data_IF_671001303984
#
_entry.id   IF_671001303984
#
_cell.length_a   1.000
_cell.length_b   1.000
_cell.length_c   1.000
_cell.angle_alpha   90.00
_cell.angle_beta   90.00
_cell.angle_gamma   90.00
#
_symmetry.space_group_name_H-M   'P 1'
#
loop_
_entity.id
_entity.type
_entity.pdbx_description
1 polymer ?
#
# COMPACT_ATOMS: atom_id res chain seq x y z
N UNK A 1 3.05 -68.70 6.78
CA UNK A 1 2.71 -66.72 7.25
C UNK A 1 2.17 -66.64 6.44
N UNK A 2 0.90 -65.62 6.94
CA UNK A 2 0.03 -65.20 6.22
C UNK A 2 0.90 -64.00 5.61
N UNK A 3 0.44 -63.14 4.44
CA UNK A 3 1.05 -61.99 4.27
C UNK A 3 0.05 -60.75 5.16
N UNK A 4 -1.25 -61.05 5.19
CA UNK A 4 -2.07 -60.10 6.71
C UNK A 4 -1.45 -60.31 8.09
N UNK A 5 -0.47 -60.51 8.24
CA UNK A 5 0.08 -60.55 9.49
C UNK A 5 1.60 -59.71 9.42
N UNK A 6 1.50 -59.12 8.58
CA UNK A 6 2.65 -57.91 8.71
C UNK A 6 2.68 -56.50 9.18
N UNK A 7 3.35 -56.11 10.01
CA UNK A 7 2.65 -54.85 11.28
C UNK A 7 2.49 -53.59 10.26
N UNK A 8 3.06 -53.47 9.18
CA UNK A 8 2.99 -52.75 8.14
C UNK A 8 1.86 -52.87 7.78
N UNK A 9 0.81 -54.10 7.50
CA UNK A 9 -0.47 -54.54 6.78
C UNK A 9 -1.69 -53.89 7.12
N UNK A 10 -1.32 -53.98 8.67
CA UNK A 10 -2.19 -53.45 9.46
C UNK A 10 -2.55 -52.47 9.50
N UNK A 11 -1.41 -51.40 9.58
CA UNK A 11 -1.48 -49.48 9.48
C UNK A 11 -1.92 -49.56 8.05
N UNK A 12 -1.49 -49.97 6.93
CA UNK A 12 -2.22 -49.43 6.10
C UNK A 12 -3.91 -49.88 5.43
N UNK A 13 -3.91 -51.44 6.29
CA UNK A 13 -5.45 -51.23 6.00
C UNK A 13 -6.55 -50.43 6.94
N UNK A 14 -5.68 -50.05 8.28
CA UNK A 14 -6.49 -49.40 8.96
C UNK A 14 -6.58 -47.70 8.48
N UNK A 15 -5.92 -47.64 7.60
CA UNK A 15 -5.66 -46.15 7.01
C UNK A 15 -6.35 -46.38 5.87
N UNK A 16 -6.79 -47.10 5.09
CA UNK A 16 -7.65 -47.09 4.08
C UNK A 16 -9.18 -47.06 5.03
N UNK A 17 -9.56 -48.00 5.68
CA UNK A 17 -11.02 -47.54 6.40
C UNK A 17 -11.04 -46.33 7.09
N UNK A 18 -10.20 -45.37 7.54
CA UNK A 18 -10.66 -44.14 7.76
C UNK A 18 -10.98 -43.41 6.84
N UNK A 19 -9.86 -43.24 5.97
CA UNK A 19 -10.37 -42.74 4.60
C UNK A 19 -11.11 -42.91 3.74
N UNK A 20 -11.79 -44.08 3.84
CA UNK A 20 -13.04 -44.27 3.42
C UNK A 20 -14.50 -43.31 3.86
N UNK A 21 -14.47 -43.82 5.21
CA UNK A 21 -15.73 -43.76 6.18
C UNK A 21 -15.68 -41.96 6.41
N UNK A 22 -14.15 -41.18 6.11
CA UNK A 22 -14.37 -39.79 5.85
C UNK A 22 -14.36 -39.18 4.36
N UNK A 23 -14.42 -40.30 3.57
CA UNK A 23 -14.36 -39.37 1.70
C UNK A 23 -15.38 -38.80 1.75
N UNK A 24 -16.96 -38.84 2.18
CA UNK A 24 -17.71 -37.93 1.91
C UNK A 24 -17.66 -37.09 2.26
N UNK A 25 -17.30 -36.86 3.67
CA UNK A 25 -17.42 -35.76 4.41
C UNK A 25 -16.22 -34.77 4.00
N UNK A 26 -14.73 -35.15 3.22
CA UNK A 26 -14.08 -34.79 2.94
C UNK A 26 -14.38 -34.22 1.45
N UNK A 27 -15.19 -35.16 0.59
CA UNK A 27 -15.40 -34.90 -0.88
C UNK A 27 -16.68 -33.25 -0.67
N UNK A 28 -17.25 -33.44 0.58
CA UNK A 28 -18.27 -32.28 0.62
C UNK A 28 -17.56 -30.88 1.28
N UNK A 29 -16.39 -31.43 1.86
CA UNK A 29 -15.80 -29.67 2.69
C UNK A 29 -14.38 -29.38 1.79
N UNK A 30 -14.30 -30.32 1.01
CA UNK A 30 -12.93 -29.50 -0.40
C UNK A 30 -13.98 -28.64 -1.31
N UNK A 31 -15.22 -28.61 -1.83
CA UNK A 31 -15.17 -26.83 -2.56
C UNK A 31 -16.04 -25.94 -1.54
N UNK A 32 -16.14 -25.88 -0.72
CA UNK A 32 -16.81 -24.90 0.40
C UNK A 32 -15.55 -24.50 0.68
N UNK A 33 -14.74 -25.02 0.95
CA UNK A 33 -13.39 -24.86 1.36
C UNK A 33 -12.58 -23.73 0.38
N UNK A 34 -12.60 -24.70 -0.74
CA UNK A 34 -12.20 -24.03 -2.01
C UNK A 34 -12.93 -22.30 -2.55
N UNK A 35 -14.25 -22.97 -2.45
CA UNK A 35 -15.31 -21.82 -2.50
C UNK A 35 -14.77 -20.29 -1.77
N UNK A 36 -14.86 -20.64 -0.45
CA UNK A 36 -14.48 -19.68 0.60
C UNK A 36 -13.26 -19.16 0.47
N UNK A 37 -12.02 -19.30 0.02
CA UNK A 37 -10.54 -19.09 -0.34
C UNK A 37 -10.71 -18.51 -1.62
N UNK A 38 -11.34 -18.90 -2.57
CA UNK A 38 -11.49 -18.38 -3.71
C UNK A 38 -11.85 -17.02 -3.46
N UNK A 39 -13.07 -16.83 -2.59
CA UNK A 39 -13.79 -15.65 -2.34
C UNK A 39 -13.08 -14.89 -1.38
N UNK A 40 -12.16 -15.30 -0.52
CA UNK A 40 -11.58 -14.55 0.43
C UNK A 40 -10.21 -13.87 -0.54
N UNK A 41 -9.83 -14.41 -1.22
CA UNK A 41 -8.99 -14.25 -2.25
C UNK A 41 -9.14 -13.31 -3.31
N UNK A 42 -10.65 -13.22 -4.09
CA UNK A 42 -11.42 -12.22 -4.65
C UNK A 42 -11.65 -10.89 -4.39
N UNK A 43 -11.87 -11.20 -2.52
CA UNK A 43 -12.50 -9.59 -2.20
C UNK A 43 -10.46 -9.18 -1.49
N UNK A 44 -9.92 -9.99 -1.02
CA UNK A 44 -8.83 -9.58 -1.50
C UNK A 44 -8.24 -8.63 -2.63
N UNK A 45 -7.90 -9.30 -3.31
CA UNK A 45 -7.83 -8.88 -4.41
C UNK A 45 -8.38 -7.11 -5.00
N UNK A 46 -9.29 -7.44 -4.69
CA UNK A 46 -10.42 -5.89 -5.29
C UNK A 46 -9.85 -4.84 -4.02
N UNK A 47 -9.84 -5.36 -2.63
CA UNK A 47 -9.23 -4.18 -2.18
C UNK A 47 -8.03 -3.78 -2.46
N UNK A 48 -7.03 -4.31 -2.63
CA UNK A 48 -5.71 -4.19 -3.44
C UNK A 48 -6.13 -3.18 -4.65
N UNK A 49 -6.57 -3.27 -4.98
CA UNK A 49 -7.08 -2.91 -6.59
C UNK A 49 -7.42 -1.36 -6.39
N UNK A 50 -8.56 -1.12 -5.75
CA UNK A 50 -9.15 0.13 -4.66
C UNK A 50 -7.92 0.91 -4.33
N UNK A 51 -7.64 0.63 -3.23
CA UNK A 51 -6.22 1.18 -2.28
C UNK A 51 -4.95 1.28 -3.62
N UNK A 52 -4.89 0.96 -4.29
CA UNK A 52 -3.87 1.35 -5.59
C UNK A 52 -4.61 2.30 -6.66
N UNK A 53 -5.76 2.51 -6.64
CA UNK A 53 -6.69 3.38 -7.39
C UNK A 53 -6.65 4.63 -6.32
N UNK A 54 -6.79 4.58 -5.18
CA UNK A 54 -7.05 5.79 -4.34
C UNK A 54 -5.46 6.09 -3.50
N UNK A 55 -4.64 6.29 -4.63
CA UNK A 55 -3.35 6.94 -4.13
C UNK A 55 -3.17 7.99 -4.23
N UNK A 56 -2.60 8.23 -2.88
CA UNK A 56 -2.56 9.74 -2.81
C UNK A 56 -1.01 10.33 -2.68
N UNK A 57 -1.07 11.58 -3.69
CA UNK A 57 0.07 11.92 -4.51
C UNK A 57 0.53 13.07 -3.86
N UNK A 58 2.15 13.19 -3.50
CA UNK A 58 2.58 14.63 -2.82
C UNK A 58 3.90 14.94 -3.25
N UNK A 59 3.86 16.00 -3.78
CA UNK A 59 5.02 16.83 -4.63
C UNK A 59 6.37 17.33 -3.41
N UNK A 60 7.03 16.71 -3.41
CA UNK A 60 8.66 17.05 -2.45
C UNK A 60 9.51 17.59 -3.15
N UNK A 61 9.54 19.05 -2.92
CA UNK A 61 10.24 20.21 -3.45
C UNK A 61 11.83 20.80 -2.66
N UNK A 62 12.47 19.78 -3.23
CA UNK A 62 13.69 20.62 -2.09
C UNK A 62 14.57 22.38 -2.33
N UNK A 63 14.90 23.10 -1.38
CA UNK A 63 15.37 24.38 -1.59
C UNK A 63 16.43 23.95 -2.04
N UNK A 64 16.94 25.17 -2.85
CA UNK A 64 18.86 25.09 -3.33
C UNK A 64 19.49 25.34 -2.76
N UNK A 65 19.60 25.05 -0.98
CA UNK A 65 20.24 25.03 -0.05
C UNK A 65 20.41 23.21 0.48
N UNK A 66 19.09 22.32 -0.17
CA UNK A 66 19.09 21.16 0.44
C UNK A 66 20.56 20.23 0.62
N UNK A 67 20.64 20.32 1.88
CA UNK A 67 22.22 18.97 1.99
C UNK A 67 21.56 18.32 3.41
N UNK A 68 21.02 17.36 3.79
CA UNK A 68 20.59 16.65 4.60
C UNK A 68 21.50 15.82 5.07
N UNK A 69 22.09 15.61 6.58
CA UNK A 69 22.69 15.17 7.20
C UNK A 69 22.14 13.22 7.41
N UNK A 70 22.94 12.51 7.54
CA UNK A 70 22.42 11.27 7.74
C UNK A 70 21.67 11.20 8.77
N UNK A 71 21.58 12.26 10.27
CA UNK A 71 20.76 11.85 11.06
C UNK A 71 19.15 12.47 10.72
N UNK A 72 19.06 13.03 9.96
CA UNK A 72 18.05 13.25 8.73
C UNK A 72 17.50 12.24 8.06
N UNK A 73 17.95 12.07 7.34
CA UNK A 73 18.07 10.64 6.79
C UNK A 73 17.42 9.64 7.19
N UNK A 74 18.08 9.14 8.49
CA UNK A 74 17.44 8.29 9.42
C UNK A 74 16.22 8.53 9.76
N UNK A 75 15.86 9.66 10.32
CA UNK A 75 14.25 10.49 10.85
C UNK A 75 13.32 10.30 9.83
N UNK A 76 13.92 10.81 8.56
CA UNK A 76 12.74 10.68 7.61
C UNK A 76 12.15 9.55 7.45
N UNK A 77 13.59 8.13 7.10
CA UNK A 77 13.16 6.51 6.73
C UNK A 77 12.25 6.54 7.44
N UNK A 78 12.47 6.28 9.30
CA UNK A 78 11.77 6.31 10.05
C UNK A 78 10.13 6.73 9.96
N UNK A 79 10.12 7.69 9.54
CA UNK A 79 8.93 8.51 9.21
C UNK A 79 8.17 7.86 8.40
N UNK A 80 8.70 7.56 7.18
CA UNK A 80 8.07 6.72 5.57
C UNK A 80 8.01 5.89 6.08
N UNK A 81 8.91 4.78 6.87
CA UNK A 81 8.27 3.50 7.52
C UNK A 81 6.60 3.38 8.77
N UNK A 82 6.09 4.19 9.70
CA UNK A 82 4.82 4.91 9.58
C UNK A 82 3.94 4.45 8.40
N UNK A 83 4.07 5.14 7.41
CA UNK A 83 2.89 4.52 5.74
C UNK A 83 2.24 3.45 5.89
N UNK A 84 3.13 2.11 6.12
CA UNK A 84 2.41 1.20 5.96
C UNK A 84 1.65 1.06 7.32
N UNK A 85 2.00 1.55 8.61
CA UNK A 85 1.15 1.05 10.06
C UNK A 85 0.09 1.61 9.79
N UNK A 86 -0.09 3.02 9.26
CA UNK A 86 -1.49 3.75 8.90
C UNK A 86 -2.43 3.05 8.05
N UNK A 87 -2.02 1.76 7.25
CA UNK A 87 -2.94 1.23 6.59
C UNK A 87 -2.91 -0.32 6.95
N UNK A 88 -3.25 -0.49 8.04
CA UNK A 88 -3.31 -2.05 8.91
C UNK A 88 -4.30 -2.94 8.30
N UNK A 89 -5.24 -2.76 7.63
CA UNK A 89 -6.52 -3.64 7.07
C UNK A 89 -5.93 -3.49 5.22
N UNK A 90 -5.06 -3.34 4.60
CA UNK A 90 -4.46 -3.02 3.53
C UNK A 90 -3.27 -4.04 3.16
N UNK A 91 -3.39 -5.36 2.17
CA UNK A 91 -2.38 -5.75 2.17
C UNK A 91 -1.10 -4.77 1.22
N UNK A 92 0.13 -5.48 2.00
CA UNK A 92 1.42 -4.92 2.37
C UNK A 92 1.95 -4.37 0.55
N UNK A 93 1.55 -4.76 -0.38
CA UNK A 93 1.70 -4.15 -1.70
C UNK A 93 0.81 -2.75 -1.90
N UNK A 94 -0.34 -2.56 -1.24
CA UNK A 94 -1.41 -1.38 -1.52
C UNK A 94 -1.09 -0.30 0.08
N UNK A 95 -0.42 -0.94 0.96
CA UNK A 95 0.40 0.06 2.07
C UNK A 95 1.32 0.36 2.07
N UNK A 96 2.54 0.15 0.88
CA UNK A 96 3.48 0.57 0.36
C UNK A 96 3.64 1.99 0.25
N UNK A 97 4.61 2.82 1.29
CA UNK A 97 4.87 4.40 0.48
C UNK A 97 6.13 4.03 -0.84
N UNK A 98 5.41 4.91 -2.38
CA UNK A 98 6.51 4.76 -3.09
C UNK A 98 7.24 6.15 -3.30
N UNK A 99 8.25 6.43 -3.85
CA UNK A 99 9.01 7.56 -4.18
C UNK A 99 8.62 7.51 -5.78
N UNK A 100 8.76 8.39 -6.37
CA UNK A 100 8.67 8.17 -7.94
C UNK A 100 9.26 9.75 -8.58
N UNK A 101 10.17 9.17 -9.26
CA UNK A 101 11.21 10.68 -10.17
C UNK A 101 10.59 10.89 -10.95
N UNK A 102 10.25 12.20 -11.59
CA UNK A 102 10.14 12.59 -13.01
C UNK A 102 10.62 13.40 -13.08
N UNK A 103 10.78 13.82 -14.77
CA UNK A 103 11.56 15.13 -15.30
C UNK A 103 10.62 15.66 -16.33
N UNK A 104 10.08 16.72 -15.84
CA UNK A 104 9.17 17.86 -16.42
C UNK A 104 10.00 19.27 -16.75
N UNK A 105 10.02 19.53 -18.11
CA UNK A 105 10.35 21.32 -18.02
C UNK A 105 11.97 21.19 -18.00
N UNK A 106 12.89 20.20 -18.48
CA UNK A 106 14.49 20.07 -17.78
C UNK A 106 14.40 20.01 -16.55
N UNK A 107 13.53 19.95 -15.38
CA UNK A 107 13.51 20.04 -13.73
C UNK A 107 13.51 18.90 -13.54
N UNK A 108 13.75 18.42 -12.38
CA UNK A 108 13.49 16.91 -11.65
C UNK A 108 12.29 16.96 -10.82
N UNK A 109 11.40 16.49 -10.31
CA UNK A 109 10.28 16.76 -9.59
C UNK A 109 10.21 14.90 -9.13
N UNK A 110 9.83 15.36 -7.45
CA UNK A 110 10.13 14.02 -6.68
C UNK A 110 8.41 14.02 -6.10
N UNK A 111 8.59 13.15 -6.34
CA UNK A 111 6.83 12.58 -5.48
C UNK A 111 6.72 11.12 -4.92
N UNK A 112 6.33 11.82 -3.71
CA UNK A 112 5.61 10.51 -2.25
C UNK A 112 4.18 10.39 -2.82
N UNK A 113 4.01 8.98 -2.74
CA UNK A 113 2.99 8.20 -2.98
C UNK A 113 2.34 7.17 -2.03
N UNK A 114 1.49 7.50 -1.57
CA UNK A 114 0.98 6.46 -0.90
C UNK A 114 -0.59 5.88 -0.22
N UNK A 115 -1.17 5.40 0.48
CA UNK A 115 -2.89 5.05 0.29
C UNK A 115 -3.59 6.51 1.20
N UNK A 116 -4.75 6.84 0.77
CA UNK A 116 -5.00 7.65 1.30
C UNK A 116 -5.46 8.20 2.65
N UNK A 117 -5.34 6.64 3.69
CA UNK A 117 -5.43 7.25 4.88
C UNK A 117 -3.48 7.18 5.72
N UNK A 118 -2.74 7.05 4.81
CA UNK A 118 -1.30 7.93 5.26
C UNK A 118 -1.20 9.12 4.61
N UNK A 119 -2.07 9.57 4.20
CA UNK A 119 -2.23 11.29 3.60
C UNK A 119 -1.62 12.46 4.27
N UNK A 120 -1.85 12.47 5.52
CA UNK A 120 -1.13 13.37 7.15
C UNK A 120 0.08 12.79 6.32
N UNK A 121 0.87 11.78 6.85
CA UNK A 121 2.06 11.34 7.09
C UNK A 121 2.73 12.06 6.34
N UNK A 122 2.33 11.20 4.56
CA UNK A 122 2.99 11.66 3.35
C UNK A 122 2.69 13.23 3.28
N UNK A 123 1.76 14.55 4.12
CA UNK A 123 2.08 15.55 3.92
C UNK A 123 2.55 16.17 5.08
N UNK A 124 3.42 15.40 6.03
CA UNK A 124 4.10 16.37 6.94
C UNK A 124 5.61 16.57 6.36
N UNK A 125 5.83 17.66 6.68
CA UNK A 125 7.40 17.68 5.95
C UNK A 125 8.33 17.06 6.73
N UNK A 126 9.27 16.27 6.03
CA UNK A 126 10.51 15.27 6.68
C UNK A 126 11.67 15.87 6.74
N UNK A 127 12.12 17.42 6.01
CA UNK A 127 13.41 18.27 5.94
C UNK A 127 12.42 19.68 6.35
N UNK A 128 13.71 20.62 6.85
CA UNK A 128 13.02 21.64 7.18
C UNK A 128 13.46 22.68 5.52
N UNK A 129 14.44 22.19 5.29
CA UNK A 129 14.54 22.61 3.64
C UNK A 129 13.43 22.30 2.44
N UNK A 130 12.74 21.68 2.79
CA UNK A 130 11.73 20.72 1.57
C UNK A 130 10.59 21.09 1.66
N UNK A 131 10.01 22.01 0.82
CA UNK A 131 8.24 22.14 0.60
C UNK A 131 7.51 20.92 0.12
N UNK A 132 6.47 20.53 0.87
CA UNK A 132 5.81 19.96 0.79
C UNK A 132 4.32 20.22 0.28
N UNK A 133 4.12 19.77 -1.02
CA UNK A 133 3.21 19.96 -2.48
C UNK A 133 2.37 18.63 -2.41
N UNK A 134 0.56 19.12 -1.67
CA UNK A 134 -0.12 18.19 -1.40
C UNK A 134 -0.55 18.35 -3.08
N UNK A 135 -0.61 16.64 -3.70
CA UNK A 135 -1.32 16.77 -5.30
C UNK A 135 -3.37 16.45 -4.91
N UNK A 136 -3.87 17.43 -4.48
CA UNK A 136 -4.82 17.63 -4.09
C UNK A 136 -5.58 18.51 -5.58
N UNK A 137 -5.71 17.98 -6.56
CA UNK A 137 -6.21 18.16 -7.75
C UNK A 137 -5.87 19.51 -7.91
N UNK A 138 -5.06 19.81 -8.04
CA UNK A 138 -4.71 21.59 -8.88
C UNK A 138 -6.02 22.18 -8.95
N UNK A 139 -6.34 22.79 -8.33
CA UNK A 139 -6.93 23.69 -8.27
C UNK A 139 -6.39 24.77 -8.63
N UNK A 140 -6.10 25.18 -10.05
CA UNK A 140 -5.02 26.35 -10.30
C UNK A 140 -5.57 27.82 -9.80
N UNK A 141 -4.57 27.94 -9.11
CA UNK A 141 -4.66 29.07 -7.98
C UNK A 141 -4.40 30.56 -8.71
N UNK A 142 -5.74 30.72 -9.11
CA UNK A 142 -5.81 31.60 -10.01
C UNK A 142 -4.95 33.14 -9.14
N UNK A 143 -4.21 33.74 -9.88
CA UNK A 143 -3.78 35.15 -9.12
C UNK A 143 -4.67 36.12 -8.70
N UNK A 144 -5.22 36.44 -7.57
CA UNK A 144 -5.87 37.24 -7.54
C UNK A 144 -5.07 38.65 -7.97
N UNK A 145 -5.95 39.22 -8.92
CA UNK A 145 -4.55 40.44 -9.83
C UNK A 145 -5.63 41.29 -8.93
N UNK A 146 -5.08 42.29 -8.16
CA UNK A 146 -5.73 43.28 -7.54
C UNK A 146 -4.87 44.73 -8.76
N UNK A 147 -6.35 44.79 -9.34
CA UNK A 147 -6.22 46.24 -9.85
C UNK A 147 -6.07 47.58 -9.12
N UNK A 148 -5.07 48.20 -8.95
CA UNK A 148 -4.73 48.93 -8.66
C UNK A 148 -5.64 50.27 -8.87
N UNK A 149 -6.42 50.60 -8.35
CA UNK A 149 -7.51 51.75 -8.19
C UNK A 149 -6.75 53.26 -8.45
N UNK A 150 -6.89 53.61 -9.63
CA UNK A 150 -5.42 55.02 -9.96
C UNK A 150 -6.64 55.83 -8.89
N UNK A 151 -5.78 56.45 -7.63
CA UNK A 151 -6.16 57.64 -7.41
C UNK A 151 -6.85 58.79 -8.43
N UNK A 152 -8.09 59.20 -8.02
CA UNK A 152 -8.71 60.23 -8.84
C UNK A 152 -7.96 61.19 -8.20
N UNK A 153 -7.14 62.27 -9.05
CA UNK A 153 -6.47 63.32 -8.61
C UNK A 153 -7.83 64.64 -9.46
N UNK A 154 -8.32 64.98 -8.92
CA UNK A 154 -8.89 66.53 -8.75
C UNK A 154 -9.56 67.01 -7.44
#
# INVERSE_FOLDING_TARGET
MNIADLPGAQVLVNTADWATMAAPYLAALSPVALATWILVAAWRARLVRDVLAERVTVEVVPTSTFDPSEGEVGRWARQLGRVHQSAVSVPARGSAARLRYSAEDGKMRCFLEGPVTAAAVLAMPGFAEVEVRAHRTQKDIQPVRFHAQSEGAK
#
